data_IF_769609832106
#
_entry.id   IF_769609832106
#
_cell.length_a   1.000
_cell.length_b   1.000
_cell.length_c   1.000
_cell.angle_alpha   90.00
_cell.angle_beta   90.00
_cell.angle_gamma   90.00
#
_symmetry.space_group_name_H-M   'P 1'
#
loop_
_entity.id
_entity.type
_entity.pdbx_description
1 polymer ?
#
# COMPACT_ATOMS: atom_id res chain seq x y z
N UNK A 1 -3.91 -22.35 -5.71
CA UNK A 1 -3.67 -21.08 -5.68
C UNK A 1 -2.24 -20.53 -5.70
N UNK A 2 -1.37 -21.54 -5.65
CA UNK A 2 -0.36 -21.35 -5.73
C UNK A 2 0.14 -20.96 -7.39
N UNK A 3 -0.17 -21.23 -8.20
CA UNK A 3 0.25 -21.10 -9.43
C UNK A 3 -0.51 -19.12 -10.11
N UNK A 4 -1.50 -19.53 -9.55
CA UNK A 4 -2.17 -17.75 -9.83
C UNK A 4 -1.52 -17.16 -9.41
N UNK A 5 -1.15 -17.52 -8.20
CA UNK A 5 -0.23 -16.35 -7.01
C UNK A 5 1.46 -16.06 -7.52
N UNK A 6 1.72 -16.70 -8.04
CA UNK A 6 3.10 -16.85 -8.61
C UNK A 6 3.07 -16.25 -10.34
N UNK A 7 2.17 -16.48 -10.73
CA UNK A 7 1.78 -15.57 -12.03
C UNK A 7 1.35 -14.28 -11.69
N UNK A 8 0.83 -13.50 -10.25
CA UNK A 8 0.23 -12.36 -10.48
C UNK A 8 1.73 -11.95 -9.67
N UNK A 9 2.30 -12.23 -8.81
CA UNK A 9 3.77 -11.75 -8.32
C UNK A 9 4.62 -11.48 -9.64
N UNK A 10 4.82 -12.46 -10.88
CA UNK A 10 5.60 -12.31 -11.96
C UNK A 10 4.97 -11.63 -12.97
N UNK A 11 4.31 -11.21 -12.62
CA UNK A 11 3.17 -9.99 -13.62
C UNK A 11 3.55 -8.56 -12.63
N UNK A 12 3.41 -8.58 -11.52
CA UNK A 12 3.32 -7.05 -10.68
C UNK A 12 4.82 -7.02 -10.73
N UNK A 13 5.95 -8.13 -10.91
CA UNK A 13 7.63 -7.84 -11.16
C UNK A 13 7.86 -7.43 -12.63
N UNK A 14 7.02 -7.31 -13.70
CA UNK A 14 7.44 -7.22 -14.90
C UNK A 14 6.52 -5.61 -15.11
N UNK A 15 5.88 -5.03 -14.31
CA UNK A 15 5.03 -3.87 -14.26
C UNK A 15 5.81 -2.63 -15.17
N UNK A 16 5.16 -1.98 -16.54
CA UNK A 16 5.95 -0.60 -17.05
C UNK A 16 6.42 0.37 -15.78
N UNK A 17 7.58 0.54 -16.24
CA UNK A 17 8.17 2.06 -15.39
C UNK A 17 8.39 1.43 -13.90
N UNK A 18 8.23 0.38 -13.43
CA UNK A 18 8.10 0.40 -11.76
C UNK A 18 9.36 0.32 -11.39
N UNK A 19 9.60 0.94 -10.25
CA UNK A 19 10.76 0.55 -9.38
C UNK A 19 10.78 0.35 -7.94
N UNK A 20 9.53 -0.15 -7.54
CA UNK A 20 8.75 -0.64 -6.49
C UNK A 20 7.57 -1.59 -6.55
N UNK A 21 8.23 -2.88 -6.04
CA UNK A 21 7.19 -4.01 -5.52
C UNK A 21 6.36 -3.89 -4.16
N UNK A 22 5.03 -3.45 -4.27
CA UNK A 22 4.84 -2.92 -2.82
C UNK A 22 3.52 -4.17 -2.51
N UNK A 23 3.83 -4.79 -1.31
CA UNK A 23 2.51 -5.24 -0.56
C UNK A 23 1.70 -4.66 0.37
N UNK A 24 0.54 -4.52 -0.10
CA UNK A 24 -0.35 -3.73 1.15
C UNK A 24 -1.86 -4.52 1.97
N UNK A 25 -1.38 -5.42 3.07
CA UNK A 25 -1.67 -6.12 3.69
C UNK A 25 -2.27 -5.38 4.88
N UNK A 26 -3.99 -5.48 4.31
CA UNK A 26 -5.06 -5.19 5.70
C UNK A 26 -5.60 -6.31 6.31
N UNK A 27 -5.66 -6.03 7.99
CA UNK A 27 -5.72 -7.27 9.08
C UNK A 27 -6.91 -6.70 9.91
N UNK A 28 -7.46 -7.38 10.67
CA UNK A 28 -8.22 -7.30 11.78
C UNK A 28 -9.49 -6.47 11.05
N UNK A 29 -10.20 -6.69 9.45
CA UNK A 29 -11.35 -5.94 9.13
C UNK A 29 -12.37 -6.86 9.61
N UNK A 30 -13.51 -5.67 9.59
CA UNK A 30 -14.66 -6.55 9.66
C UNK A 30 -15.31 -7.28 8.95
N UNK A 31 -15.28 -7.12 7.41
CA UNK A 31 -15.76 -8.14 5.86
C UNK A 31 -13.76 -8.19 5.81
N UNK A 32 -14.02 -9.34 4.94
CA UNK A 32 -12.84 -9.27 3.34
C UNK A 32 -12.98 -7.89 2.36
N UNK A 33 -14.38 -7.76 2.70
CA UNK A 33 -14.74 -6.77 1.29
C UNK A 33 -14.39 -5.08 1.62
N UNK A 34 -14.03 -5.41 2.90
CA UNK A 34 -13.45 -3.51 3.90
C UNK A 34 -12.03 -3.70 3.64
N UNK A 35 -11.59 -5.12 3.72
CA UNK A 35 -10.01 -5.39 3.49
C UNK A 35 -9.53 -4.73 2.44
N UNK A 36 -10.26 -5.20 0.95
CA UNK A 36 -10.19 -5.59 0.38
C UNK A 36 -10.36 -3.67 -0.39
N UNK A 37 -11.07 -3.22 0.12
CA UNK A 37 -11.91 -2.28 -0.26
C UNK A 37 -10.50 -1.45 0.28
N UNK A 38 -9.99 -1.26 1.30
CA UNK A 38 -8.91 -0.38 2.03
C UNK A 38 -7.34 -0.31 1.34
N UNK A 39 -7.14 -1.71 0.90
CA UNK A 39 -6.14 -2.19 -0.01
C UNK A 39 -6.19 -1.34 -1.20
N UNK A 40 -7.07 -1.19 -1.49
CA UNK A 40 -7.44 -0.83 -3.05
C UNK A 40 -7.82 0.62 -3.26
N UNK A 41 -8.18 0.83 -2.22
CA UNK A 41 -7.95 2.65 -1.85
C UNK A 41 -6.38 3.06 -1.78
N UNK A 42 -5.75 2.17 -1.07
CA UNK A 42 -4.49 2.42 -0.97
C UNK A 42 -3.64 2.61 -2.32
N UNK A 43 -3.94 1.76 -2.77
CA UNK A 43 -3.14 0.90 -4.02
C UNK A 43 -3.32 2.08 -5.48
N UNK A 44 -4.19 2.68 -5.30
CA UNK A 44 -5.10 3.53 -6.43
C UNK A 44 -4.18 5.02 -6.36
N UNK A 45 -4.13 5.39 -5.29
CA UNK A 45 -3.48 6.38 -4.51
C UNK A 45 -2.35 6.78 -5.26
N UNK A 46 -2.31 8.08 -6.30
CA UNK A 46 -1.26 8.50 -6.65
C UNK A 46 -0.33 9.31 -5.73
N UNK A 47 -0.84 10.13 -4.45
CA UNK A 47 0.00 10.70 -3.70
C UNK A 47 0.81 9.50 -3.14
N UNK A 48 0.16 8.43 -2.50
CA UNK A 48 0.99 7.36 -1.90
C UNK A 48 1.91 6.90 -3.25
N UNK A 49 1.84 6.77 -4.44
CA UNK A 49 2.42 5.76 -5.12
C UNK A 49 3.63 6.57 -5.40
N UNK A 50 3.84 7.40 -5.60
CA UNK A 50 4.55 9.05 -5.86
C UNK A 50 5.43 9.02 -4.99
N UNK A 51 4.89 9.26 -3.37
CA UNK A 51 6.08 9.14 -1.69
C UNK A 51 6.62 7.86 -2.34
N UNK A 52 5.99 6.63 -2.63
CA UNK A 52 7.07 5.23 -2.68
C UNK A 52 7.70 5.31 -3.22
N UNK A 53 7.67 5.84 -4.92
CA UNK A 53 8.76 6.36 -5.75
C UNK A 53 9.94 7.06 -5.50
N UNK A 54 9.27 8.06 -4.14
CA UNK A 54 10.55 8.41 -4.07
C UNK A 54 11.27 8.12 -2.53
N UNK A 55 10.80 7.06 -2.25
CA UNK A 55 11.43 6.55 -0.75
C UNK A 55 11.06 7.20 0.92
N UNK A 56 10.01 8.15 0.37
CA UNK A 56 9.23 9.00 1.61
C UNK A 56 8.10 8.08 2.19
N UNK A 57 8.61 7.53 3.55
CA UNK A 57 7.98 6.98 4.56
C UNK A 57 6.33 7.76 4.98
N UNK A 58 5.93 8.21 3.87
CA UNK A 58 4.15 9.35 4.40
C UNK A 58 3.44 8.37 4.78
N UNK A 59 3.11 8.32 6.16
CA UNK A 59 1.98 7.14 6.56
C UNK A 59 1.18 7.80 6.45
N UNK A 60 1.51 9.42 6.42
CA UNK A 60 -0.29 10.55 6.45
C UNK A 60 -1.21 10.24 5.65
N UNK A 61 0.18 10.16 4.16
CA UNK A 61 -0.70 9.90 2.77
C UNK A 61 -1.57 8.27 2.89
N UNK A 62 -1.14 7.19 3.58
CA UNK A 62 -1.36 5.96 3.56
C UNK A 62 -3.02 6.26 4.44
N UNK A 63 -3.19 7.01 5.17
CA UNK A 63 -4.38 7.44 6.25
C UNK A 63 -5.06 8.28 5.71
N UNK A 64 -4.79 9.12 4.60
CA UNK A 64 -5.58 9.98 3.57
C UNK A 64 -6.67 9.09 2.53
N UNK A 65 -5.56 7.86 1.86
CA UNK A 65 -6.18 7.00 1.02
C UNK A 65 -7.05 6.47 1.25
N UNK A 66 -6.93 5.55 2.80
CA UNK A 66 -7.78 4.59 3.76
C UNK A 66 -9.38 5.16 3.69
N UNK A 67 -9.36 6.69 4.17
CA UNK A 67 -10.49 7.42 4.37
C UNK A 67 -11.19 7.97 3.07
N UNK A 68 -10.66 7.24 1.83
CA UNK A 68 -11.65 7.30 1.01
C UNK A 68 -12.48 6.16 0.46
N UNK A 69 -11.73 4.67 1.70
CA UNK A 69 -12.57 3.45 1.02
C UNK A 69 -13.81 3.08 1.49
N UNK A 70 -14.47 2.67 0.46
CA UNK A 70 -16.32 2.61 1.34
C UNK A 70 -15.78 1.62 2.05
N UNK A 71 -15.50 1.64 3.15
CA UNK A 71 -15.53 0.48 3.85
C UNK A 71 -15.88 0.77 5.53
N UNK A 72 -16.52 -0.21 6.38
CA UNK A 72 -16.60 -0.12 7.71
C UNK A 72 -15.47 -0.30 8.76
N UNK A 73 -15.22 0.86 9.61
CA UNK A 73 -13.70 0.36 10.36
C UNK A 73 -13.78 2.64 11.32
N UNK A 74 -13.54 2.00 12.06
CA UNK A 74 -12.93 3.46 13.62
C UNK A 74 -11.72 4.27 13.09
N UNK A 75 -12.23 5.09 12.23
CA UNK A 75 -10.76 6.24 11.57
C UNK A 75 -9.76 6.50 13.05
N UNK A 76 -10.18 6.51 13.81
CA UNK A 76 -9.68 7.37 15.38
C UNK A 76 -8.58 5.83 15.69
N UNK A 77 -8.62 4.96 15.13
CA UNK A 77 -8.17 3.51 15.60
C UNK A 77 -7.32 2.30 14.79
N UNK A 78 -7.02 2.99 13.87
CA UNK A 78 -5.57 2.27 12.81
C UNK A 78 -4.32 2.38 13.31
N UNK A 79 -4.10 1.29 12.85
CA UNK A 79 -2.29 1.27 12.87
C UNK A 79 -1.61 0.93 11.75
N UNK A 80 -0.77 1.55 11.48
CA UNK A 80 -0.22 1.46 10.08
C UNK A 80 1.47 0.92 10.30
N UNK A 81 2.31 0.11 9.53
CA UNK A 81 3.58 -0.22 9.81
C UNK A 81 4.14 -0.03 8.38
N UNK A 82 4.94 0.49 7.71
CA UNK A 82 5.91 0.29 7.06
C UNK A 82 7.32 -0.51 6.85
N UNK A 83 7.58 -1.48 6.37
CA UNK A 83 9.11 -2.25 6.51
C UNK A 83 9.16 -2.71 7.70
N UNK A 84 8.58 -3.07 8.70
CA UNK A 84 7.99 -3.61 9.88
C UNK A 84 8.23 -2.45 10.91
N UNK A 85 7.99 -1.11 10.78
CA UNK A 85 8.40 0.21 11.10
C UNK A 85 7.08 0.23 11.90
N UNK A 86 6.42 0.31 12.79
CA UNK A 86 5.21 0.85 13.33
C UNK A 86 5.10 2.57 12.97
N UNK A 87 4.89 3.14 12.20
CA UNK A 87 4.78 4.50 12.03
C UNK A 87 3.56 5.11 12.52
N UNK A 88 2.38 4.69 12.76
CA UNK A 88 1.32 5.35 12.99
C UNK A 88 0.86 4.22 13.91
N UNK A 89 0.32 4.89 14.82
CA UNK A 89 -0.51 4.21 16.45
C UNK A 89 -1.86 4.68 16.26
N UNK A 90 -2.84 4.13 16.29
CA UNK A 90 -4.15 4.81 16.71
C UNK A 90 -4.64 6.33 15.85
N UNK A 91 -4.38 5.80 14.58
CA UNK A 91 -3.93 6.89 13.45
C UNK A 91 -3.42 8.67 14.05
N UNK A 92 -2.86 8.42 15.02
CA UNK A 92 -1.53 9.25 15.62
C UNK A 92 -0.18 8.78 15.05
N UNK A 93 1.09 9.51 15.29
CA UNK A 93 2.53 9.62 15.77
C UNK A 93 2.86 8.23 16.17
N UNK A 94 3.13 6.88 15.38
CA UNK A 94 4.42 5.98 16.08
C UNK A 94 5.57 6.17 16.23
N UNK A 95 6.38 5.48 15.84
CA UNK A 95 7.76 5.21 15.22
C UNK A 95 8.27 6.22 14.47
N UNK A 96 9.44 6.58 14.68
CA UNK A 96 10.58 7.40 13.94
C UNK A 96 10.08 7.08 12.45
N UNK A 97 10.14 7.83 11.14
CA UNK A 97 9.70 7.11 10.47
C UNK A 97 10.99 6.81 9.68
N UNK A 98 11.67 7.64 9.47
CA UNK A 98 13.04 7.77 9.19
C UNK A 98 14.02 6.19 9.78
N UNK A 99 13.31 5.49 10.72
CA UNK A 99 13.41 3.84 11.10
C UNK A 99 13.24 3.26 9.85
N UNK A 100 12.58 3.81 8.22
CA UNK A 100 11.92 2.88 7.55
C UNK A 100 13.00 3.06 6.61
N UNK A 101 13.43 2.01 6.19
CA UNK A 101 13.90 1.58 4.72
C UNK A 101 13.66 1.06 3.28
N UNK A 102 12.96 2.27 2.90
CA UNK A 102 12.31 2.33 1.46
C UNK A 102 13.38 2.23 0.52
N UNK A 103 14.68 2.11 0.25
CA UNK A 103 15.86 1.58 -1.07
C UNK A 103 15.56 0.68 -1.40
N UNK A 104 15.13 -0.38 -0.86
CA UNK A 104 14.98 -1.44 -1.56
C UNK A 104 13.92 -1.55 -2.63
N UNK A 105 13.68 -2.52 -3.14
CA UNK A 105 12.23 -2.63 -4.47
C UNK A 105 11.31 -3.50 -3.80
N UNK A 106 11.39 -4.21 -2.65
CA UNK A 106 10.08 -4.47 -1.76
C UNK A 106 9.96 -3.36 -0.80
N UNK A 107 8.58 -3.02 -0.78
CA UNK A 107 8.10 -2.38 0.33
C UNK A 107 6.69 -3.08 1.04
N UNK A 108 6.49 -3.05 1.94
CA UNK A 108 5.89 -3.72 2.88
C UNK A 108 4.66 -2.98 3.47
N UNK A 109 3.55 -2.90 3.67
CA UNK A 109 2.59 -2.00 4.02
C UNK A 109 1.30 -2.83 4.76
N UNK A 110 1.79 -3.03 6.10
CA UNK A 110 0.32 -3.70 7.39
C UNK A 110 -0.48 -2.23 7.77
N UNK A 111 -1.87 -2.57 7.25
CA UNK A 111 -2.68 -1.46 8.07
C UNK A 111 -3.61 -2.88 8.74
N UNK A 112 -4.06 -2.28 9.97
CA UNK A 112 -4.41 -2.82 11.49
C UNK A 112 -5.85 -2.16 11.40
N UNK A 113 -7.03 -2.32 11.13
CA UNK A 113 -7.98 -2.55 11.31
C UNK A 113 -9.12 -2.05 12.49
N UNK A 114 -8.68 -2.96 13.29
CA UNK A 114 -8.98 -3.48 14.94
C UNK A 114 -10.72 -3.47 14.77
N UNK A 115 -11.16 -3.75 13.82
CA UNK A 115 -12.47 -4.36 13.19
C UNK A 115 -12.77 -5.10 13.20
N UNK A 116 -12.66 -6.34 13.06
CA UNK A 116 -12.74 -7.54 13.25
C UNK A 116 -11.23 -8.98 12.79
N UNK A 117 -11.81 -10.08 12.17
CA UNK A 117 -11.07 -10.87 12.13
C UNK A 117 -10.73 -11.38 10.28
N UNK A 118 -10.70 -10.48 9.59
CA UNK A 118 -10.53 -10.57 8.00
C UNK A 118 -9.56 -9.96 7.71
N UNK A 119 -8.61 -10.12 7.01
CA UNK A 119 -7.76 -10.05 6.19
C UNK A 119 -7.85 -9.65 4.66
N UNK A 120 -7.06 -9.20 3.79
CA UNK A 120 -6.74 -8.91 2.39
C UNK A 120 -5.17 -8.49 2.30
N UNK A 121 -4.58 -8.87 0.92
CA UNK A 121 -2.90 -8.28 0.81
C UNK A 121 -3.57 -7.95 -0.86
N UNK A 122 -3.26 -6.78 -0.72
CA UNK A 122 -3.38 -6.16 -2.33
C UNK A 122 -1.94 -5.57 -2.51
N UNK A 123 -1.59 -6.01 -4.32
CA UNK A 123 -0.35 -5.77 -4.60
C UNK A 123 -0.58 -4.88 -5.58
N UNK A 124 0.56 -3.59 -6.16
CA UNK A 124 0.50 -2.48 -6.60
C UNK A 124 2.39 -2.24 -6.63
N UNK A 125 2.45 -1.66 -7.64
CA UNK A 125 4.11 -0.32 -7.74
C UNK A 125 3.59 0.59 -7.20
N UNK A 126 4.97 1.43 -7.34
CA UNK A 126 4.97 3.09 -7.30
C UNK A 126 4.05 3.64 -8.28
N UNK A 127 4.77 5.14 -8.75
CA UNK A 127 4.20 5.79 -9.60
C UNK A 127 5.45 6.64 -10.22
N UNK A 128 6.41 6.15 -11.09
CA UNK A 128 7.42 6.90 -11.59
C UNK A 128 7.77 7.48 -12.75
N UNK A 129 8.39 7.89 -12.98
CA UNK A 129 8.96 8.97 -14.46
C UNK A 129 8.59 7.93 -15.60
N UNK A 130 9.26 7.01 -15.44
CA UNK A 130 9.15 6.03 -17.06
C UNK A 130 7.66 5.34 -16.61
N UNK A 131 7.27 5.12 -16.09
CA UNK A 131 5.31 4.86 -16.55
C UNK A 131 4.56 5.75 -17.35
N UNK A 132 5.00 7.24 -16.59
CA UNK A 132 4.51 8.30 -17.61
C UNK A 132 4.90 8.14 -18.67
N UNK A 133 6.33 8.27 -18.96
CA UNK A 133 7.44 8.25 -20.32
C UNK A 133 6.85 7.32 -21.40
N UNK A 134 7.03 6.11 -20.64
CA UNK A 134 6.19 4.84 -21.77
C UNK A 134 4.86 4.79 -22.05
N UNK A 135 3.88 5.79 -21.26
CA UNK A 135 2.71 5.97 -21.67
C UNK A 135 1.77 7.56 -22.11
N UNK A 136 2.84 7.70 -22.34
CA UNK A 136 2.82 9.13 -22.93
C UNK A 136 3.30 9.40 -24.32
N UNK A 137 4.90 8.99 -24.32
CA UNK A 137 5.65 8.81 -25.60
C UNK A 137 5.03 8.13 -26.81
N UNK A 138 4.82 6.98 -26.68
CA UNK A 138 3.91 5.81 -27.63
C UNK A 138 2.60 5.82 -27.34
N UNK A 139 1.92 5.16 -28.65
CA UNK A 139 0.74 4.69 -28.24
C UNK A 139 1.07 2.98 -28.15
N UNK A 140 0.43 2.85 -26.73
CA UNK A 140 0.04 1.50 -26.20
C UNK A 140 -1.07 1.07 -26.21
#
# INVERSE_FOLDING_TARGET
MEVCGSLATQLIGDAEGHTKIVSIEVINAGSEDDAVAVGRACARNNLLKCALFGGDPNWGRILAALGTADADFDPADVDVSLNQVMVSRSSGPGDDRNLVDLSGVNISILIDLKSGLHSATIYTNDLSHDYVEENSAYAT
#
